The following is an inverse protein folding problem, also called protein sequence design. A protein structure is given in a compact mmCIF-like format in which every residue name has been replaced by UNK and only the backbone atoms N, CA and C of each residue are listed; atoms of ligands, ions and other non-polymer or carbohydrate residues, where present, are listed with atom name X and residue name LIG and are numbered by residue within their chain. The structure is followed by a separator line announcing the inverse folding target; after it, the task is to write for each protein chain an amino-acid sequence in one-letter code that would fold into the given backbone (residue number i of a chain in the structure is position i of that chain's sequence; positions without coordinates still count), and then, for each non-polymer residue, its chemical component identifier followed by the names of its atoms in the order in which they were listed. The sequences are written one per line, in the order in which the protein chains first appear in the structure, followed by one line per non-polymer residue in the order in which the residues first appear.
data_IF_601185172168
#
_entry.id   IF_601185172168
#
_cell.length_a   1.000
_cell.length_b   1.000
_cell.length_c   1.000
_cell.angle_alpha   90.00
_cell.angle_beta   90.00
_cell.angle_gamma   90.00
#
_symmetry.space_group_name_H-M   'P 1'
#
loop_
_entity.id
_entity.type
_entity.pdbx_description
1 polymer ?
#
# COMPACT_ATOMS: atom_id res chain seq x y z
N UNK A 1 30.56 37.80 -11.73
CA UNK A 1 30.81 36.51 -12.14
C UNK A 1 31.09 35.38 -10.93
N UNK A 2 30.72 35.70 -9.86
CA UNK A 2 30.99 34.83 -8.46
C UNK A 2 29.37 33.62 -8.20
N UNK A 3 27.94 34.15 -8.96
CA UNK A 3 26.98 33.85 -8.47
C UNK A 3 26.27 32.75 -8.86
N UNK A 4 27.19 32.12 -10.20
CA UNK A 4 26.34 31.45 -11.22
C UNK A 4 26.87 30.14 -10.91
N UNK A 5 27.89 30.02 -10.35
CA UNK A 5 28.63 28.59 -9.59
C UNK A 5 28.32 27.39 -8.57
N UNK A 6 27.84 28.68 -7.51
CA UNK A 6 26.86 27.96 -6.45
C UNK A 6 25.76 27.43 -6.57
N UNK A 7 24.68 28.03 -7.50
CA UNK A 7 23.18 27.40 -7.67
C UNK A 7 23.32 26.25 -8.68
N UNK A 8 24.56 26.01 -9.28
CA UNK A 8 24.87 24.91 -10.01
C UNK A 8 25.20 23.71 -8.82
N UNK A 9 25.82 23.68 -8.11
CA UNK A 9 26.16 22.97 -6.38
C UNK A 9 24.98 22.86 -6.10
N UNK A 10 24.11 23.66 -5.80
CA UNK A 10 22.71 23.18 -5.07
C UNK A 10 21.94 22.50 -5.24
N UNK A 11 21.61 22.71 -6.94
CA UNK A 11 21.18 21.44 -8.06
C UNK A 11 21.56 20.42 -7.91
N UNK A 12 23.08 19.86 -7.74
CA UNK A 12 23.77 18.83 -8.12
C UNK A 12 23.49 18.23 -6.61
N UNK A 13 23.26 18.54 -5.73
CA UNK A 13 23.74 18.07 -4.12
C UNK A 13 21.87 17.50 -3.81
N UNK A 14 20.83 17.77 -4.17
CA UNK A 14 19.57 16.92 -4.06
C UNK A 14 19.59 15.57 -5.12
N UNK A 15 20.71 15.62 -5.91
CA UNK A 15 20.50 14.24 -6.63
C UNK A 15 21.66 12.90 -6.31
N UNK A 16 22.06 12.77 -5.21
CA UNK A 16 23.56 12.54 -4.61
C UNK A 16 23.35 11.80 -3.51
N UNK A 17 21.98 11.21 -3.29
CA UNK A 17 21.79 10.34 -1.83
C UNK A 17 20.79 9.07 -2.92
N UNK A 18 21.35 8.57 -3.61
CA UNK A 18 20.49 7.49 -3.95
C UNK A 18 21.48 6.42 -5.31
N UNK A 19 22.56 6.48 -4.84
CA UNK A 19 23.70 5.41 -5.44
C UNK A 19 23.09 4.24 -4.18
N UNK A 20 21.54 3.54 -4.18
CA UNK A 20 21.65 2.01 -4.15
C UNK A 20 21.76 0.96 -5.52
N UNK A 21 22.70 0.31 -5.47
CA UNK A 21 22.84 -0.64 -7.13
C UNK A 21 21.71 -0.84 -7.43
N UNK A 22 21.79 0.03 -8.55
CA UNK A 22 20.80 -1.14 -9.48
C UNK A 22 20.82 -2.27 -10.32
N UNK A 23 20.81 -3.46 -9.86
CA UNK A 23 21.52 -4.42 -10.61
C UNK A 23 20.15 -4.88 -11.49
N UNK A 24 20.09 -4.48 -12.80
CA UNK A 24 19.06 -4.54 -13.60
C UNK A 24 19.25 -6.18 -13.69
N UNK A 25 18.55 -7.05 -13.03
CA UNK A 25 17.65 -7.96 -13.26
C UNK A 25 16.98 -8.01 -14.59
N UNK A 26 17.08 -9.75 -15.28
CA UNK A 26 16.21 -9.51 -16.38
C UNK A 26 14.44 -9.35 -15.54
N UNK A 27 13.65 -8.68 -16.57
CA UNK A 27 12.52 -7.94 -15.92
C UNK A 27 11.47 -9.34 -16.60
N UNK A 28 11.50 -10.62 -15.81
CA UNK A 28 9.83 -11.22 -16.07
C UNK A 28 9.52 -10.21 -16.01
N UNK A 29 8.46 -10.18 -17.54
CA UNK A 29 7.06 -8.93 -17.29
C UNK A 29 6.21 -8.79 -16.00
N UNK A 30 6.52 -8.07 -15.13
CA UNK A 30 5.59 -7.69 -14.34
C UNK A 30 4.15 -7.15 -15.09
N UNK A 31 3.76 -7.80 -14.30
CA UNK A 31 1.70 -7.05 -14.39
C UNK A 31 1.90 -5.47 -14.32
N UNK A 32 1.15 -4.88 -15.01
CA UNK A 32 1.31 -3.06 -14.59
C UNK A 32 0.46 -3.34 -12.99
N UNK A 33 0.41 -1.66 -13.16
CA UNK A 33 -1.10 -1.43 -11.95
C UNK A 33 -2.02 -1.86 -12.68
N UNK A 34 -2.47 -1.15 -13.36
CA UNK A 34 -3.92 -1.35 -14.27
C UNK A 34 -4.10 -2.50 -14.21
N UNK A 35 -2.97 -3.80 -14.55
CA UNK A 35 -3.47 -5.05 -14.62
C UNK A 35 -3.79 -6.23 -13.43
N UNK A 36 -2.51 -5.52 -12.67
CA UNK A 36 -3.52 -6.13 -11.02
C UNK A 36 -4.46 -5.79 -10.66
N UNK A 37 -4.81 -4.23 -10.55
CA UNK A 37 -6.14 -3.73 -10.23
C UNK A 37 -7.32 -4.64 -11.08
N UNK A 38 -7.19 -5.16 -12.17
CA UNK A 38 -7.91 -5.80 -13.21
C UNK A 38 -8.59 -7.18 -12.28
N UNK A 39 -7.28 -7.86 -12.38
CA UNK A 39 -7.34 -9.33 -11.30
C UNK A 39 -7.81 -9.49 -9.98
N UNK A 40 -7.53 -8.37 -9.27
CA UNK A 40 -8.10 -8.19 -7.89
C UNK A 40 -10.00 -7.99 -8.09
N UNK A 41 -10.59 -7.67 -9.37
CA UNK A 41 -11.97 -8.31 -9.71
C UNK A 41 -11.96 -6.30 -9.35
N UNK A 42 -11.76 -4.95 -9.41
CA UNK A 42 -12.31 -4.34 -8.93
C UNK A 42 -11.70 -3.21 -10.63
N UNK A 43 -12.50 -3.36 -11.49
CA UNK A 43 -12.88 -2.67 -12.75
C UNK A 43 -12.36 -1.08 -12.53
N UNK A 44 -13.18 -0.30 -11.30
CA UNK A 44 -12.85 1.29 -11.24
C UNK A 44 -11.65 1.57 -11.33
N UNK A 45 -10.66 0.99 -9.78
CA UNK A 45 -9.56 1.03 -9.60
C UNK A 45 -8.54 0.55 -10.54
N UNK A 46 -8.55 -0.48 -11.80
CA UNK A 46 -8.21 -0.21 -12.66
C UNK A 46 -8.29 0.66 -13.87
N UNK A 47 -9.47 1.22 -13.88
CA UNK A 47 -9.47 2.55 -14.82
C UNK A 47 -9.18 3.96 -14.09
N UNK A 48 -9.05 3.68 -12.67
CA UNK A 48 -8.15 4.63 -11.99
C UNK A 48 -6.39 5.08 -12.56
N UNK A 49 -5.76 3.73 -12.90
CA UNK A 49 -4.83 3.80 -13.65
C UNK A 49 -4.84 3.77 -15.06
N UNK A 50 -6.00 4.05 -15.50
CA UNK A 50 -5.83 4.75 -16.99
C UNK A 50 -5.95 6.42 -17.12
N UNK A 51 -6.56 6.93 -15.84
CA UNK A 51 -6.86 8.57 -15.57
C UNK A 51 -5.71 9.13 -15.68
N UNK A 52 -6.01 10.44 -15.11
CA UNK A 52 -5.24 11.42 -15.56
C UNK A 52 -3.99 11.12 -14.13
N UNK A 53 -4.44 11.08 -13.34
CA UNK A 53 -3.88 10.94 -11.36
C UNK A 53 -3.02 9.83 -11.40
N UNK A 54 -2.96 8.68 -12.19
CA UNK A 54 -2.34 7.60 -12.76
C UNK A 54 -0.48 8.16 -12.81
N UNK A 55 0.64 7.24 -11.84
CA UNK A 55 1.86 7.84 -12.26
C UNK A 55 2.27 6.35 -12.06
N UNK A 56 2.98 6.32 -13.14
CA UNK A 56 3.65 4.44 -13.45
C UNK A 56 4.85 4.73 -12.67
N UNK A 57 5.49 4.17 -12.17
CA UNK A 57 7.04 4.05 -11.32
C UNK A 57 7.94 3.09 -11.59
N UNK A 58 7.74 2.05 -11.82
CA UNK A 58 8.46 0.52 -11.72
C UNK A 58 9.98 0.99 -10.93
N UNK A 59 9.95 1.39 -9.61
CA UNK A 59 11.19 1.49 -8.81
C UNK A 59 11.56 0.12 -7.79
N UNK A 60 12.31 -0.40 -8.36
CA UNK A 60 12.60 -1.59 -7.43
C UNK A 60 13.58 -1.42 -6.36
N UNK A 61 13.31 -1.72 -5.09
CA UNK A 61 14.64 -1.59 -3.85
C UNK A 61 14.78 -3.25 -3.27
N UNK A 62 15.74 -4.00 -3.40
CA UNK A 62 16.04 -4.96 -2.94
C UNK A 62 16.47 -5.60 -1.48
N UNK A 63 15.71 -5.79 -0.36
CA UNK A 63 15.54 -6.13 1.29
C UNK A 63 14.92 -7.02 1.91
N UNK A 64 16.02 -7.71 2.93
CA UNK A 64 15.21 -9.32 3.71
C UNK A 64 15.06 -10.22 2.74
N UNK A 65 15.86 -10.26 1.83
CA UNK A 65 15.80 -11.63 0.61
C UNK A 65 14.64 -11.07 -0.56
N UNK A 66 13.81 -10.23 -0.15
CA UNK A 66 13.15 -9.67 -1.62
C UNK A 66 13.37 -8.39 -2.58
N UNK A 67 12.70 -8.85 -3.75
CA UNK A 67 12.88 -7.13 -4.67
C UNK A 67 11.51 -7.10 -4.45
N UNK A 68 11.38 -6.07 -3.80
CA UNK A 68 9.91 -4.83 -3.68
C UNK A 68 10.30 -4.29 -4.82
N UNK A 69 8.85 -4.14 -6.19
CA UNK A 69 8.54 -3.39 -6.94
C UNK A 69 7.68 -2.54 -6.80
N UNK A 70 7.61 -1.14 -6.44
CA UNK A 70 6.60 0.30 -6.88
C UNK A 70 6.07 0.17 -8.17
N UNK A 71 5.32 -0.48 -8.37
CA UNK A 71 4.85 -0.25 -9.75
C UNK A 71 4.00 0.99 -10.46
N UNK A 72 3.14 0.92 -9.11
CA UNK A 72 2.58 2.83 -9.74
C UNK A 72 1.56 2.80 -8.69
N UNK A 73 1.34 4.53 -8.66
CA UNK A 73 0.18 5.15 -7.65
C UNK A 73 -1.00 5.71 -8.59
N UNK A 74 -2.36 6.01 -8.06
CA UNK A 74 -3.44 6.70 -8.67
C UNK A 74 -4.13 6.60 -7.57
N UNK A 75 -5.23 7.62 -7.80
CA UNK A 75 -6.79 8.20 -6.49
C UNK A 75 -7.70 8.39 -7.78
N UNK A 76 -8.82 7.79 -7.13
CA UNK A 76 -10.51 7.48 -7.77
C UNK A 76 -10.91 7.84 -6.69
N UNK A 77 -12.00 7.11 -6.65
CA UNK A 77 -13.42 7.18 -5.89
C UNK A 77 -13.21 6.50 -5.02
N UNK A 78 -13.07 6.09 -3.51
CA UNK A 78 -13.31 5.09 -2.96
C UNK A 78 -14.13 3.69 -2.75
N UNK A 79 -13.78 2.42 -2.72
CA UNK A 79 -14.91 1.88 -2.97
C UNK A 79 -15.28 1.42 -1.43
N UNK A 80 -16.72 1.48 -2.13
CA UNK A 80 -17.78 0.48 -0.48
C UNK A 80 -17.67 -0.45 0.10
N UNK A 81 -16.08 -0.78 0.15
CA UNK A 81 -15.40 -2.05 1.03
C UNK A 81 -16.02 -1.56 2.67
N UNK A 82 -15.72 -0.45 2.97
CA UNK A 82 -15.71 0.04 4.82
C UNK A 82 -16.76 1.06 4.77
N UNK A 83 -17.46 0.48 5.90
CA UNK A 83 -18.64 1.48 6.16
C UNK A 83 -18.17 2.72 7.31
N UNK A 84 -17.22 2.67 7.45
CA UNK A 84 -16.28 3.82 8.60
C UNK A 84 -15.97 5.37 7.92
N UNK A 85 -15.66 4.88 5.97
CA UNK A 85 -15.71 6.52 5.40
C UNK A 85 -16.64 6.56 4.54
N UNK A 86 -17.01 8.21 4.18
CA UNK A 86 -17.90 8.38 3.31
C UNK A 86 -17.38 7.35 1.70
N UNK A 87 -18.62 7.26 0.98
CA UNK A 87 -18.51 6.58 0.01
C UNK A 87 -17.89 7.49 -0.88
N UNK A 88 -17.95 8.83 -1.00
CA UNK A 88 -17.57 9.62 -1.50
C UNK A 88 -16.57 10.21 -1.69
N UNK A 89 -15.34 9.50 -0.91
CA UNK A 89 -14.13 9.80 -0.26
C UNK A 89 -13.47 9.69 -1.44
N UNK A 90 -12.22 10.45 -1.81
CA UNK A 90 -11.19 9.88 -3.09
C UNK A 90 -10.63 9.38 -1.94
N UNK A 91 -9.84 7.86 -2.61
CA UNK A 91 -9.08 7.20 -2.68
C UNK A 91 -7.77 7.07 -2.80
N UNK A 92 -6.53 6.93 -2.79
CA UNK A 92 -5.65 6.81 -3.00
C UNK A 92 -5.05 5.35 -3.36
N UNK A 93 -4.64 4.61 -4.25
CA UNK A 93 -3.87 3.20 -5.07
C UNK A 93 -2.60 3.28 -4.93
N UNK A 94 -1.78 2.20 -4.32
CA UNK A 94 -0.63 1.57 -4.39
C UNK A 94 -0.42 0.55 -4.93
N UNK A 95 0.42 0.07 -5.68
CA UNK A 95 0.72 -1.34 -6.51
C UNK A 95 2.12 -1.96 -6.09
N UNK A 96 2.24 -2.52 -5.58
CA UNK A 96 3.95 -3.51 -5.49
C UNK A 96 3.84 -4.70 -5.69
N UNK A 97 4.45 -5.27 -6.10
CA UNK A 97 4.95 -6.35 -6.47
C UNK A 97 6.30 -6.80 -5.77
N UNK A 98 5.79 -8.11 -5.50
CA UNK A 98 7.01 -8.72 -4.68
C UNK A 98 7.88 -9.73 -4.54
N UNK A 99 9.44 -10.28 -5.46
CA UNK A 99 9.55 -11.53 -5.71
C UNK A 99 10.54 -11.82 -4.66
N UNK A 100 11.15 -13.18 -4.60
CA UNK A 100 11.97 -13.42 -4.06
C UNK A 100 13.40 -12.98 -5.04
N UNK A 101 14.90 -12.71 -3.98
CA UNK A 101 15.74 -12.19 -4.96
C UNK A 101 16.56 -13.62 -5.08
N UNK A 102 16.53 -14.74 -4.76
CA UNK A 102 17.12 -15.84 -4.87
C UNK A 102 16.21 -16.52 -6.50
N UNK A 103 14.77 -15.91 -7.24
CA UNK A 103 14.37 -16.33 -8.04
C UNK A 103 13.21 -17.27 -7.59
N UNK A 104 13.40 -18.01 -6.58
CA UNK A 104 12.37 -18.62 -6.18
C UNK A 104 11.02 -18.51 -6.10
N UNK A 105 10.09 -18.97 -6.66
CA UNK A 105 8.40 -18.58 -7.15
C UNK A 105 7.63 -18.45 -5.29
N UNK A 106 7.47 -17.39 -5.27
CA UNK A 106 5.97 -17.60 -4.11
C UNK A 106 4.74 -18.27 -4.20
N UNK A 107 4.58 -18.63 -3.82
CA UNK A 107 3.23 -19.80 -3.35
C UNK A 107 2.26 -18.89 -3.54
N UNK A 108 1.03 -19.03 -4.09
CA UNK A 108 0.11 -17.88 -3.45
C UNK A 108 -0.70 -17.82 -2.25
N UNK A 109 -0.04 -19.28 -1.48
CA UNK A 109 -0.59 -19.42 0.18
C UNK A 109 0.42 -19.00 1.14
N UNK A 110 1.91 -18.51 0.62
CA UNK A 110 2.68 -18.26 0.97
C UNK A 110 3.33 -16.51 0.74
N UNK A 111 2.03 -15.44 1.77
CA UNK A 111 1.89 -14.22 1.23
C UNK A 111 3.03 -14.06 2.23
N UNK A 112 3.44 -12.59 2.09
CA UNK A 112 4.75 -12.07 2.95
C UNK A 112 4.09 -10.93 3.85
N UNK A 113 2.83 -10.74 4.04
CA UNK A 113 1.84 -9.63 5.07
C UNK A 113 1.72 -10.51 6.03
N UNK A 114 1.61 -9.96 7.20
CA UNK A 114 1.17 -10.82 8.42
C UNK A 114 -0.13 -11.07 8.53
N UNK A 115 -0.63 -12.38 8.82
CA UNK A 115 -1.85 -12.96 8.79
C UNK A 115 -1.64 -14.19 9.70
N UNK A 116 -0.99 -14.38 10.73
CA UNK A 116 -0.78 -15.81 11.49
C UNK A 116 0.73 -16.00 11.31
N UNK A 117 1.95 -15.91 10.62
CA UNK A 117 3.05 -16.42 10.40
C UNK A 117 3.60 -16.43 8.95
N UNK A 118 5.16 -16.13 9.35
CA UNK A 118 6.20 -16.68 9.24
C UNK A 118 7.45 -15.00 8.62
N UNK A 119 6.82 -14.24 8.25
CA UNK A 119 7.34 -13.08 8.00
C UNK A 119 6.68 -12.16 8.29
N UNK A 120 7.06 -11.40 9.55
CA UNK A 120 6.40 -10.59 9.68
C UNK A 120 6.43 -8.88 9.22
N UNK A 121 5.80 -9.03 7.51
CA UNK A 121 6.51 -7.36 7.34
C UNK A 121 4.58 -6.37 7.13
N UNK A 122 5.33 -5.47 6.99
CA UNK A 122 4.22 -4.61 7.23
C UNK A 122 4.67 -3.56 5.80
N UNK A 123 3.41 -3.17 4.97
CA UNK A 123 3.69 -2.26 4.18
C UNK A 123 3.23 -0.62 4.57
N UNK A 124 3.28 0.41 4.72
CA UNK A 124 2.44 1.30 5.39
C UNK A 124 3.42 2.88 4.41
N UNK A 125 1.88 3.77 4.51
CA UNK A 125 2.26 4.92 4.16
C UNK A 125 2.38 5.39 4.68
N UNK A 126 3.83 6.46 4.68
CA UNK A 126 3.86 7.39 5.99
C UNK A 126 3.91 8.93 5.25
N UNK A 127 4.12 9.86 6.57
CA UNK A 127 3.85 11.24 5.89
C UNK A 127 5.07 12.11 6.64
N UNK A 128 5.34 12.76 6.18
CA UNK A 128 6.80 13.78 6.62
C UNK A 128 6.23 14.66 7.66
N UNK A 129 6.80 15.00 8.90
CA UNK A 129 6.25 15.77 9.70
C UNK A 129 4.89 15.17 10.79
N UNK A 130 4.64 14.01 10.42
CA UNK A 130 3.78 13.36 11.30
C UNK A 130 4.57 12.12 12.15
N UNK A 131 4.24 11.70 13.23
CA UNK A 131 4.81 10.31 13.57
C UNK A 131 4.32 9.20 13.01
N UNK A 132 5.02 8.14 12.94
CA UNK A 132 5.08 6.96 11.97
C UNK A 132 3.75 6.22 12.45
N UNK A 133 3.47 6.32 14.42
CA UNK A 133 2.71 5.78 14.80
C UNK A 133 1.52 6.17 14.80
N UNK A 134 1.06 7.52 14.48
CA UNK A 134 0.17 8.68 14.38
C UNK A 134 -1.09 8.51 12.67
N UNK A 135 0.30 8.04 11.47
CA UNK A 135 0.00 8.54 10.49
C UNK A 135 0.43 6.88 9.20
N UNK A 136 -0.01 6.40 9.55
CA UNK A 136 0.31 4.91 9.03
C UNK A 136 -0.77 4.44 8.17
N UNK A 137 -0.70 2.84 7.39
CA UNK A 137 -1.69 1.52 6.88
C UNK A 137 -3.19 1.88 8.12
N UNK A 138 -2.84 1.59 8.90
CA UNK A 138 -4.34 1.63 10.12
C UNK A 138 -4.74 2.54 10.24
N UNK A 139 -4.20 3.83 10.46
CA UNK A 139 -4.57 4.95 10.84
C UNK A 139 -5.38 5.52 9.14
N UNK A 140 -5.04 5.36 8.18
CA UNK A 140 -5.20 5.85 7.21
C UNK A 140 -6.52 5.13 6.59
N UNK A 141 -7.22 3.96 7.26
CA UNK A 141 -8.22 2.75 6.58
C UNK A 141 -7.97 2.52 5.62
N UNK A 142 -6.35 1.87 5.28
CA UNK A 142 -6.12 0.89 4.85
C UNK A 142 -6.98 -0.44 4.57
N UNK A 143 -6.97 -0.82 2.98
CA UNK A 143 -8.04 -1.80 2.41
C UNK A 143 -6.48 -2.63 1.57
N UNK A 144 -6.21 -3.90 2.12
CA UNK A 144 -5.25 -4.35 1.36
C UNK A 144 -5.69 -5.63 0.41
N UNK A 145 -5.19 -5.76 -1.19
CA UNK A 145 -5.84 -6.92 -1.92
C UNK A 145 -4.17 -7.84 -2.07
N UNK A 146 -4.31 -8.95 -2.18
CA UNK A 146 -3.24 -9.44 -2.57
C UNK A 146 -3.50 -10.79 -4.05
N UNK A 147 -2.74 -10.92 -5.08
CA UNK A 147 -3.31 -12.00 -5.69
C UNK A 147 -1.21 -12.53 -6.13
N UNK A 148 -1.18 -14.04 -6.47
CA UNK A 148 0.10 -14.36 -7.16
C UNK A 148 0.25 -15.01 -8.53
N UNK A 149 1.02 -14.05 -9.05
CA UNK A 149 0.56 -14.78 -10.35
C UNK A 149 2.31 -14.78 -11.47
N UNK A 150 2.67 -16.16 -11.74
CA UNK A 150 4.10 -16.74 -12.29
C UNK A 150 5.19 -16.54 -11.18
N UNK A 151 5.15 -17.05 -9.94
CA UNK A 151 5.84 -16.90 -8.92
C UNK A 151 6.07 -14.98 -8.00
N UNK A 152 5.05 -14.30 -8.66
CA UNK A 152 5.54 -12.96 -7.84
C UNK A 152 4.02 -12.69 -7.60
N UNK A 153 4.04 -12.42 -5.86
CA UNK A 153 3.25 -11.98 -5.16
C UNK A 153 3.00 -10.05 -5.67
N UNK A 154 1.50 -9.56 -5.44
CA UNK A 154 1.37 -8.32 -6.25
C UNK A 154 0.33 -8.09 -4.95
N UNK A 155 0.48 -6.68 -4.73
CA UNK A 155 -0.45 -6.27 -3.84
C UNK A 155 -0.79 -4.59 -4.18
N UNK A 156 -2.10 -4.46 -4.07
CA UNK A 156 -3.05 -3.52 -4.05
C UNK A 156 -3.73 -2.99 -2.57
N UNK A 157 -2.89 -1.62 -2.67
CA UNK A 157 -3.74 -1.05 -1.00
C UNK A 157 -4.31 0.36 -1.79
N UNK A 158 -5.74 0.26 -0.85
CA UNK A 158 -6.50 1.68 -1.17
C UNK A 158 -6.26 1.73 0.15
N UNK A 159 -5.65 3.09 0.39
CA UNK A 159 -5.35 4.01 1.37
C UNK A 159 -6.35 5.29 1.37
N UNK A 160 -7.11 5.87 2.42
CA UNK A 160 -7.70 7.12 2.38
C UNK A 160 -6.90 8.51 1.71
N UNK A 161 -7.00 9.25 0.84
CA UNK A 161 -6.69 10.06 -0.01
C UNK A 161 -5.47 10.81 0.64
N UNK A 162 -4.05 10.13 0.01
CA UNK A 162 -2.83 10.67 0.30
C UNK A 162 -2.16 11.96 -0.54
N UNK A 163 -3.44 12.60 -1.44
CA UNK A 163 -2.90 13.66 -1.85
C UNK A 163 -2.89 15.00 -1.35
N UNK A 164 -4.22 14.47 -0.21
CA UNK A 164 -4.29 15.72 0.65
C UNK A 164 -3.07 15.73 1.52
N UNK A 165 -2.34 15.42 1.51
CA UNK A 165 -0.65 15.09 2.53
C UNK A 165 0.62 15.62 1.56
N UNK A 166 0.14 16.33 0.00
CA UNK A 166 0.94 16.26 -0.94
C UNK A 166 1.98 17.74 -0.79
N UNK A 167 1.59 18.61 0.32
CA UNK A 167 2.55 19.66 0.03
C UNK A 167 3.52 18.98 1.60
N UNK A 168 3.94 17.73 1.75
CA UNK A 168 4.77 17.11 2.44
C UNK A 168 5.17 15.92 1.91
N UNK A 169 6.39 15.60 1.83
CA UNK A 169 6.71 13.87 1.23
C UNK A 169 5.76 12.65 1.99
N UNK A 170 5.31 12.26 1.09
CA UNK A 170 4.73 10.82 1.46
C UNK A 170 5.53 9.63 0.70
N UNK A 171 5.87 8.55 1.60
CA UNK A 171 6.93 7.44 1.66
C UNK A 171 5.65 6.70 1.34
N UNK A 172 6.09 5.22 1.40
CA UNK A 172 5.44 3.70 1.43
C UNK A 172 6.41 2.82 2.02
N UNK A 173 6.66 2.57 3.05
CA UNK A 173 7.57 1.89 3.95
C UNK A 173 7.27 0.24 4.18
N UNK A 174 8.51 -0.54 3.80
CA UNK A 174 8.36 -1.78 4.05
C UNK A 174 8.75 -1.68 5.90
N UNK A 175 8.31 -2.76 6.37
CA UNK A 175 9.14 -2.87 7.79
C UNK A 175 9.00 -4.31 8.32
N UNK A 176 9.42 -5.15 9.32
CA UNK A 176 9.10 -5.74 10.42
C UNK A 176 8.06 -5.48 11.33
N UNK A 177 7.28 -6.20 11.54
CA UNK A 177 5.87 -5.59 12.88
C UNK A 177 4.60 -5.35 12.36
N UNK A 178 3.78 -5.26 12.88
CA UNK A 178 2.31 -4.70 12.38
C UNK A 178 2.25 -3.28 12.49
N UNK A 179 2.91 -2.71 13.97
CA UNK A 179 2.49 -1.19 13.73
C UNK A 179 4.04 -0.26 13.67
N UNK A 180 3.77 0.47 12.86
CA UNK A 180 5.59 1.20 13.14
C UNK A 180 5.19 1.81 14.68
N UNK A 181 6.47 1.49 15.05
CA UNK A 181 7.16 2.34 15.97
C UNK A 181 8.54 2.90 16.37
N UNK A 182 9.11 3.58 17.55
CA UNK A 182 10.42 4.49 17.51
C UNK A 182 11.04 3.52 17.53
N UNK A 183 11.59 1.90 17.66
CA UNK A 183 12.38 1.18 17.34
C UNK A 183 12.57 0.91 16.21
N UNK A 184 11.74 1.29 14.82
CA UNK A 184 11.88 1.24 13.32
C UNK A 184 12.16 2.33 12.85
N UNK A 185 11.45 3.13 12.94
CA UNK A 185 11.42 4.31 12.79
C UNK A 185 11.80 5.74 13.29
N UNK A 186 12.81 6.77 12.67
CA UNK A 186 13.32 7.87 13.18
C UNK A 186 12.55 9.07 12.66
N UNK A 187 12.21 10.40 12.78
CA UNK A 187 11.85 11.29 12.24
C UNK A 187 12.74 12.23 12.99
N UNK A 188 13.62 12.99 11.56
CA UNK A 188 14.18 14.24 12.30
C UNK A 188 13.64 15.80 12.90
N UNK A 189 14.26 16.46 13.09
CA UNK A 189 14.05 17.97 13.05
C UNK A 189 12.69 18.97 11.82
N UNK A 190 13.23 18.11 10.69
CA UNK A 190 12.11 18.65 9.31
C UNK A 190 11.15 17.59 9.33
N UNK A 191 10.84 16.52 9.78
CA UNK A 191 10.12 15.97 9.82
C UNK A 191 10.07 14.49 8.71
N UNK A 192 11.01 15.11 8.50
CA UNK A 192 11.68 13.37 7.13
C UNK A 192 12.10 12.08 8.13
N UNK A 193 11.65 11.25 7.82
CA UNK A 193 11.15 10.22 8.20
C UNK A 193 12.27 9.04 7.60
N UNK A 194 12.73 8.17 8.32
CA UNK A 194 13.94 7.45 8.16
C UNK A 194 14.10 6.02 9.04
N UNK A 195 14.43 4.92 9.08
CA UNK A 195 14.53 3.81 9.46
C UNK A 195 15.73 4.27 10.81
N UNK A 196 15.40 3.72 12.15
CA UNK A 196 15.82 3.69 13.38
C UNK A 196 17.19 3.74 13.33
N UNK A 197 18.74 4.45 13.67
CA UNK A 197 19.59 3.68 14.06
C UNK A 197 20.04 2.30 14.78
N UNK A 198 20.63 1.47 14.39
CA UNK A 198 20.52 0.14 14.57
C UNK A 198 19.10 -1.09 14.03
N UNK A 199 18.05 -0.38 13.40
CA UNK A 199 17.20 -1.54 12.96
C UNK A 199 17.86 -2.28 11.48
N UNK A 200 17.56 -3.31 11.68
CA UNK A 200 18.22 -4.64 11.25
C UNK A 200 17.20 -5.38 10.56
N UNK A 201 15.80 -4.93 10.73
CA UNK A 201 15.00 -5.78 9.86
C UNK A 201 14.89 -4.91 8.28
N UNK A 202 14.01 -5.77 7.64
CA UNK A 202 13.63 -5.31 6.25
C UNK A 202 13.39 -3.57 5.72
N UNK A 203 14.06 -3.07 5.05
CA UNK A 203 14.96 -1.60 5.19
C UNK A 203 14.17 -1.47 3.62
N UNK A 204 12.91 -1.46 3.06
CA UNK A 204 12.71 -0.68 1.83
C UNK A 204 11.61 0.88 1.92
N UNK A 205 12.15 1.80 1.67
CA UNK A 205 11.22 2.75 1.44
C UNK A 205 10.64 3.68 -0.18
N UNK A 206 10.23 3.39 -0.60
CA UNK A 206 9.70 4.40 -1.33
C UNK A 206 9.52 5.70 -1.14
N UNK A 207 9.67 6.90 -2.29
CA UNK A 207 9.15 7.90 -2.34
C UNK A 207 7.70 8.07 -3.34
N UNK A 208 6.56 8.81 -2.38
CA UNK A 208 5.43 8.58 -3.31
C UNK A 208 5.37 9.54 -4.46
N UNK A 209 5.07 9.68 -5.64
CA UNK A 209 4.97 10.95 -6.50
C UNK A 209 3.49 10.66 -6.72
N UNK A 210 2.70 11.85 -5.29
CA UNK A 210 1.77 12.59 -5.30
C UNK A 210 1.81 14.41 -5.88
N UNK A 211 0.88 14.56 -6.43
CA UNK A 211 1.00 15.98 -6.89
C UNK A 211 0.80 16.81 -6.10
N UNK A 212 1.70 17.89 -6.09
CA UNK A 212 1.56 19.01 -4.38
C UNK A 212 0.49 19.89 -4.77
N UNK A 213 0.20 20.07 -6.40
CA UNK A 213 -1.20 20.89 -6.39
C UNK A 213 -2.20 20.82 -5.85
N UNK A 214 -2.70 19.24 -4.90
CA UNK A 214 -3.44 18.50 -5.14
C UNK A 214 -3.56 18.25 -3.13
N UNK A 215 -2.57 19.48 -2.42
CA UNK A 215 -2.26 19.09 -0.93
C UNK A 215 -3.71 20.07 -0.74
N UNK A 216 -4.29 19.58 0.41
CA UNK A 216 -5.42 20.20 1.33
C UNK A 216 -4.80 20.25 2.90
N UNK A 217 -4.24 21.13 3.40
CA UNK A 217 -3.74 20.52 5.21
C UNK A 217 -5.18 20.87 5.70
N UNK A 218 -5.98 21.32 5.20
CA UNK A 218 -7.50 21.20 6.33
C UNK A 218 -7.74 20.62 6.10
N UNK A 219 -8.45 19.32 4.72
CA UNK A 219 -8.72 18.56 4.60
C UNK A 219 -7.87 17.46 5.46
N UNK A 220 -6.90 17.12 4.95
CA UNK A 220 -5.71 16.55 6.02
C UNK A 220 -6.03 16.61 7.58
N UNK A 221 -5.92 17.19 8.06
CA UNK A 221 -5.90 17.84 9.48
C UNK A 221 -7.64 17.01 9.89
N UNK A 222 -8.64 16.87 8.93
CA UNK A 222 -10.00 16.90 9.46
C UNK A 222 -10.21 15.38 9.25
N UNK A 223 -9.48 14.94 8.24
CA UNK A 223 -8.98 13.62 8.07
C UNK A 223 -8.90 13.03 9.42
N UNK A 224 -7.54 13.41 9.58
CA UNK A 224 -7.28 12.84 10.98
C UNK A 224 -7.59 12.86 12.10
N UNK A 225 -8.21 13.98 12.26
CA UNK A 225 -9.53 14.40 13.37
C UNK A 225 -10.37 13.12 13.19
N UNK A 226 -11.15 12.89 12.53
CA UNK A 226 -11.87 12.05 12.18
C UNK A 226 -11.57 10.54 12.32
N UNK A 227 -10.24 10.36 12.25
CA UNK A 227 -9.38 9.11 12.60
C UNK A 227 -9.16 9.47 14.34
N UNK A 228 -9.44 10.05 14.71
CA UNK A 228 -8.81 9.84 16.27
C UNK A 228 -7.73 10.23 16.96
N UNK A 229 -6.84 10.92 15.81
CA UNK A 229 -5.65 10.83 15.85
C UNK A 229 -4.99 12.48 16.20
N UNK A 230 -6.13 13.41 16.18
CA UNK A 230 -6.32 15.43 16.67
C UNK A 230 -7.48 15.37 17.26
N UNK A 231 -7.28 15.07 18.96
CA UNK A 231 -8.33 15.41 19.35
C UNK A 231 -8.28 14.61 20.93
N UNK A 232 -7.67 13.53 21.60
CA UNK A 232 -7.82 13.29 22.59
C UNK A 232 -6.36 13.28 23.69
N UNK A 233 -6.91 14.27 24.75
CA UNK A 233 -6.53 14.43 26.21
C UNK A 233 -7.00 13.32 26.94
N UNK A 234 -6.34 12.13 26.62
CA UNK A 234 -6.36 10.86 27.35
C UNK A 234 -5.37 9.75 26.12
N UNK A 235 -3.83 10.09 26.78
CA UNK A 235 -3.51 8.73 26.89
C UNK A 235 -3.57 8.09 27.90
N UNK A 236 -4.71 7.48 28.08
CA UNK A 236 -4.49 6.58 28.96
C UNK A 236 -3.78 5.45 27.73
N UNK A 237 -2.61 4.55 28.34
CA UNK A 237 -2.46 3.48 28.25
C UNK A 237 -3.11 2.30 29.05
N UNK A 238 -4.87 2.09 28.30
CA UNK A 238 -5.40 1.12 28.07
C UNK A 238 -4.98 0.04 27.31
N UNK A 239 -5.02 -1.27 27.47
CA UNK A 239 -4.90 -2.57 26.65
C UNK A 239 -5.83 -2.06 25.72
N UNK A 240 -5.89 -1.15 24.70
CA UNK A 240 -6.28 -1.70 23.64
C UNK A 240 -6.59 -3.32 22.89
N UNK A 241 -7.47 -3.88 22.99
CA UNK A 241 -7.61 -4.67 22.33
C UNK A 241 -7.20 -4.70 20.97
N UNK A 242 -6.77 -4.68 20.12
CA UNK A 242 -5.96 -4.81 19.17
C UNK A 242 -7.78 -6.01 18.33
N UNK A 243 -8.34 -4.70 17.82
CA UNK A 243 -9.68 -5.92 16.85
C UNK A 243 -8.92 -6.06 15.81
N UNK A 244 -8.35 -6.96 15.60
CA UNK A 244 -8.02 -7.97 14.52
C UNK A 244 -8.44 -7.96 13.34
N UNK A 245 -9.83 -7.03 12.97
CA UNK A 245 -10.07 -7.23 11.81
C UNK A 245 -9.25 -5.91 10.60
N UNK A 246 -8.03 -6.37 10.22
CA UNK A 246 -7.72 -6.26 8.66
C UNK A 246 -8.59 -7.41 7.89
N UNK A 247 -9.30 -6.82 6.67
CA UNK A 247 -10.17 -7.63 6.22
C UNK A 247 -9.11 -7.95 4.99
N UNK A 248 -8.09 -8.65 4.39
CA UNK A 248 -7.57 -8.76 3.73
C UNK A 248 -8.72 -9.78 2.66
N UNK A 249 -9.16 -9.47 1.26
CA UNK A 249 -9.33 -10.56 0.32
C UNK A 249 -8.41 -10.71 -0.79
N UNK A 250 -8.22 -11.91 -0.67
CA UNK A 250 -8.07 -12.44 -2.13
C UNK A 250 -8.47 -13.14 -2.78
N UNK A 251 -8.14 -13.07 -4.02
CA UNK A 251 -9.00 -13.05 -5.38
C UNK A 251 -8.51 -13.64 -6.17
N UNK A 252 -8.11 -15.02 -6.30
CA UNK A 252 -7.40 -15.66 -7.11
C UNK A 252 -8.14 -16.51 -8.30
N UNK A 253 -8.03 -16.70 -9.46
CA UNK A 253 -8.51 -17.93 -10.24
C UNK A 253 -8.04 -19.09 -10.51
N UNK A 254 -9.09 -20.19 -10.40
CA UNK A 254 -8.05 -21.35 -10.08
C UNK A 254 -7.54 -22.01 -11.41
N UNK A 255 -7.36 -23.14 -11.96
CA UNK A 255 -6.53 -23.82 -12.69
C UNK A 255 -8.01 -24.06 -14.25
N UNK A 256 -8.96 -23.63 -13.33
CA UNK A 256 -10.31 -24.13 -14.46
C UNK A 256 -11.06 -22.85 -14.53
N UNK A 257 -10.46 -21.48 -14.08
CA UNK A 257 -11.06 -20.29 -14.61
C UNK A 257 -12.02 -19.53 -13.32
N UNK A 258 -11.84 -20.56 -12.39
CA UNK A 258 -12.83 -20.17 -11.76
C UNK A 258 -12.36 -18.74 -10.29
N UNK A 259 -13.04 -18.03 -10.01
CA UNK A 259 -12.57 -17.29 -8.94
C UNK A 259 -12.95 -17.72 -7.76
N UNK A 260 -11.84 -18.01 -7.04
CA UNK A 260 -11.79 -17.95 -5.79
C UNK A 260 -11.69 -17.20 -4.79
N UNK A 261 -12.22 -16.69 -3.47
CA UNK A 261 -12.26 -15.68 -2.65
C UNK A 261 -11.89 -16.55 -1.67
N UNK A 262 -11.08 -15.34 -0.60
CA UNK A 262 -10.77 -16.13 0.88
C UNK A 262 -9.82 -14.71 0.99
N UNK A 263 -10.34 -15.11 2.53
CA UNK A 263 -10.09 -13.72 3.40
C UNK A 263 -10.55 -13.91 4.90
N UNK A 264 -10.25 -13.00 5.94
CA UNK A 264 -11.54 -13.20 7.14
C UNK A 264 -12.46 -11.83 6.60
N UNK A 265 -13.35 -11.94 5.83
CA UNK A 265 -14.50 -10.87 5.24
C UNK A 265 -14.82 -9.65 6.55
N UNK A 266 -14.78 -10.12 7.53
CA UNK A 266 -15.73 -9.40 8.35
C UNK A 266 -17.11 -9.07 7.79
N UNK A 267 -17.47 -7.95 7.91
CA UNK A 267 -19.02 -7.09 7.29
C UNK A 267 -18.26 -6.96 5.91
N UNK A 268 -17.42 -7.25 5.06
CA UNK A 268 -17.07 -6.75 3.58
C UNK A 268 -17.94 -7.53 2.89
N UNK A 269 -17.73 -7.24 1.75
CA UNK A 269 -18.66 -7.94 0.34
C UNK A 269 -17.75 -7.61 -0.84
N UNK A 270 -17.90 -8.60 -2.22
CA UNK A 270 -16.93 -8.33 -3.11
C UNK A 270 -17.74 -8.04 -4.29
N UNK A 271 -17.79 -7.11 -5.33
CA UNK A 271 -18.70 -6.79 -6.19
C UNK A 271 -17.92 -8.08 -7.82
N UNK A 272 -18.73 -8.97 -8.12
CA UNK A 272 -18.84 -9.75 -9.05
C UNK A 272 -19.65 -9.33 -10.27
N UNK A 273 -19.33 -8.83 -11.26
CA UNK A 273 -19.76 -8.38 -12.28
C UNK A 273 -21.13 -7.82 -11.90
N UNK A 274 -20.55 -6.81 -10.94
CA UNK A 274 -21.83 -5.34 -10.54
C UNK A 274 -22.74 -6.12 -9.69
N UNK A 275 -22.69 -7.09 -9.14
CA UNK A 275 -23.36 -7.80 -8.34
C UNK A 275 -22.34 -7.89 -6.95
N UNK A 276 -23.23 -7.52 -5.61
CA UNK A 276 -22.51 -7.73 -4.38
C UNK A 276 -23.00 -9.09 -3.42
N UNK A 277 -21.47 -9.73 -3.53
CA UNK A 277 -21.37 -10.77 -2.93
C UNK A 277 -21.27 -11.34 -1.23
N UNK A 278 -22.06 -10.57 -0.70
CA UNK A 278 -21.92 -10.68 0.97
C UNK A 278 -20.89 -11.98 1.29
N UNK A 279 -20.05 -12.17 2.46
CA UNK A 279 -19.32 -13.12 2.88
C UNK A 279 -20.52 -13.82 4.18
N UNK A 280 -21.23 -14.65 4.59
CA UNK A 280 -21.76 -15.08 4.94
C UNK A 280 -20.33 -16.02 5.79
N UNK A 281 -20.14 -15.37 7.56
CA UNK A 281 -19.65 -16.00 8.55
C UNK A 281 -18.44 -17.14 7.94
N UNK A 282 -17.00 -16.75 8.74
CA UNK A 282 -16.04 -18.00 8.52
C UNK A 282 -15.63 -18.74 7.46
N UNK A 283 -15.75 -18.46 6.26
CA UNK A 283 -15.58 -19.14 5.09
C UNK A 283 -14.46 -19.16 4.68
N UNK A 284 -13.79 -20.19 5.39
CA UNK A 284 -12.05 -20.55 4.73
C UNK A 284 -11.91 -20.72 3.43
N UNK A 285 -13.08 -20.48 2.71
CA UNK A 285 -12.86 -20.83 1.06
C UNK A 285 -14.15 -20.22 0.33
N UNK A 286 -14.59 -19.97 -0.33
CA UNK A 286 -16.21 -19.17 -1.28
C UNK A 286 -15.84 -19.68 -2.55
N UNK A 287 -16.07 -20.57 -3.42
CA UNK A 287 -15.96 -21.05 -4.03
C UNK A 287 -16.98 -20.58 -5.03
N UNK A 288 -17.11 -20.04 -5.86
CA UNK A 288 -18.57 -18.74 -6.70
C UNK A 288 -17.79 -19.94 -8.17
N UNK A 289 -18.72 -20.72 -8.76
CA UNK A 289 -18.65 -21.29 -9.62
C UNK A 289 -19.41 -20.17 -10.92
N UNK A 290 -19.08 -19.43 -11.38
CA UNK A 290 -20.07 -18.61 -12.24
C UNK A 290 -19.43 -19.10 -14.03
N UNK A 291 -20.38 -20.08 -14.44
CA UNK A 291 -20.25 -20.70 -15.49
C UNK A 291 -20.83 -19.78 -16.47
N UNK A 292 -20.18 -18.82 -17.28
CA UNK A 292 -20.39 -18.24 -18.12
C UNK A 292 -20.98 -18.85 -19.58
N UNK A 293 -22.36 -19.04 -19.41
CA UNK A 293 -23.21 -19.16 -20.14
C UNK A 293 -23.83 -18.01 -21.35
N UNK A 294 -22.73 -18.09 -22.45
CA UNK A 294 -22.76 -16.55 -23.29
C UNK A 294 -23.86 -16.45 -23.83
N UNK A 295 -24.82 -15.23 -24.07
CA UNK A 295 -25.35 -15.00 -24.87
C UNK A 295 -24.97 -14.06 -25.30
#
# INVERSE_FOLDING_TARGET
MKNKKLVKIIIAAAAAIALLTTTTFAISSLLSAKEVAAQVGNPAIAQAFEGDDAVSINQTISAGGYDYTLLGISSGQRMDFFNDLPVESASSYVVLAVKRTDGTPIAPEDGILDRNGNENISISPLVEGWAPHQVNAWTLSCAGHGLTVGGVRYYLFDYANLELFADRQVYLAVYEGLAPSTSVFTMDETGAIDYAEGYEGVRAMFTLPVDPSKADRAAAEQLLADMGILGGDTAQEGETDVVEDTVIINAEYDENGNLIISGNPGDAYVLIDGARVEFTDEVDSVTTATTVAGN
#
